data_IF_361819119950
#
_entry.id   IF_361819119950
#
_cell.length_a   1.000
_cell.length_b   1.000
_cell.length_c   1.000
_cell.angle_alpha   90.00
_cell.angle_beta   90.00
_cell.angle_gamma   90.00
#
_symmetry.space_group_name_H-M   'P 1'
#
loop_
_entity.id
_entity.type
_entity.pdbx_description
1 polymer ?
#
# COMPACT_ATOMS: atom_id res chain seq x y z
N UNK A 1 -25.67 42.73 35.47
CA UNK A 1 -25.95 41.55 35.03
C UNK A 1 -25.67 41.00 33.90
N UNK A 2 -26.12 41.77 32.78
CA UNK A 2 -25.50 41.41 31.34
C UNK A 2 -24.28 41.18 30.79
N UNK A 3 -23.22 41.94 31.73
CA UNK A 3 -21.83 42.01 31.33
C UNK A 3 -21.05 40.68 31.77
N UNK A 4 -21.86 39.86 33.19
CA UNK A 4 -20.99 39.04 33.49
C UNK A 4 -21.93 37.88 33.04
N UNK A 5 -22.95 37.76 32.25
CA UNK A 5 -23.35 36.53 31.69
C UNK A 5 -22.37 36.57 30.20
N UNK A 6 -21.83 37.43 29.67
CA UNK A 6 -21.32 37.63 28.54
C UNK A 6 -20.06 37.29 28.79
N UNK A 7 -19.28 37.73 29.53
CA UNK A 7 -17.73 37.53 30.42
C UNK A 7 -17.65 35.40 30.47
N UNK A 8 -18.81 35.28 31.03
CA UNK A 8 -19.26 33.68 31.43
C UNK A 8 -19.68 32.90 30.30
N UNK A 9 -20.04 33.37 29.27
CA UNK A 9 -20.13 32.47 27.80
C UNK A 9 -19.66 33.04 26.91
N UNK A 10 -18.44 33.80 26.75
CA UNK A 10 -17.21 34.05 26.15
C UNK A 10 -16.18 32.94 26.81
N UNK A 11 -15.71 32.59 27.80
CA UNK A 11 -15.02 31.82 28.63
C UNK A 11 -15.61 30.49 28.52
N UNK A 12 -16.67 30.38 28.48
CA UNK A 12 -17.15 28.70 28.13
C UNK A 12 -16.65 28.45 26.67
N UNK A 13 -16.91 29.27 25.70
CA UNK A 13 -16.75 29.11 24.56
C UNK A 13 -15.58 28.95 23.98
N UNK A 14 -13.80 29.52 24.70
CA UNK A 14 -13.51 30.08 25.08
C UNK A 14 -12.35 28.41 25.27
N UNK A 15 -13.05 28.04 26.76
CA UNK A 15 -12.45 26.63 27.02
C UNK A 15 -12.86 25.38 26.31
N UNK A 16 -13.96 25.32 25.62
CA UNK A 16 -14.52 24.41 24.54
C UNK A 16 -13.53 24.20 23.77
N UNK A 17 -12.80 25.49 23.03
CA UNK A 17 -12.25 25.33 21.89
C UNK A 17 -10.52 24.76 22.08
N UNK A 18 -10.18 25.61 23.71
CA UNK A 18 -9.01 25.35 24.13
C UNK A 18 -8.28 24.24 25.21
N UNK A 19 -9.42 23.26 25.46
CA UNK A 19 -9.21 22.19 25.86
C UNK A 19 -9.34 20.97 25.02
N UNK A 20 -9.44 21.23 23.81
CA UNK A 20 -9.48 19.78 22.46
C UNK A 20 -8.94 20.24 21.81
N UNK A 21 -7.20 20.19 21.78
CA UNK A 21 -6.30 19.55 20.95
C UNK A 21 -6.80 18.22 20.18
N UNK A 22 -7.65 18.39 19.71
CA UNK A 22 -8.15 17.11 18.87
C UNK A 22 -8.17 15.91 19.82
N UNK A 23 -9.12 15.88 21.24
CA UNK A 23 -9.30 14.42 22.29
C UNK A 23 -9.98 13.36 21.37
N UNK A 24 -8.84 12.66 20.88
CA UNK A 24 -9.11 11.00 19.54
C UNK A 24 -10.68 11.08 18.99
N UNK A 25 -11.72 11.46 18.76
CA UNK A 25 -13.07 11.08 18.34
C UNK A 25 -13.81 12.22 18.60
N UNK A 26 -13.84 13.52 18.74
CA UNK A 26 -14.54 14.71 18.26
C UNK A 26 -14.98 15.05 16.70
N UNK A 27 -14.92 13.91 15.99
CA UNK A 27 -14.93 14.06 14.33
C UNK A 27 -15.77 13.14 14.08
N UNK A 28 -16.04 13.29 12.50
CA UNK A 28 -17.58 12.47 12.18
C UNK A 28 -16.89 10.80 12.11
N UNK A 29 -17.71 10.35 12.55
CA UNK A 29 -17.79 8.75 13.18
C UNK A 29 -17.77 7.81 11.49
N UNK A 30 -17.72 6.95 11.48
CA UNK A 30 -16.80 6.28 10.11
C UNK A 30 -17.31 4.71 10.61
N UNK A 31 -16.05 4.35 10.85
CA UNK A 31 -16.06 2.65 11.20
C UNK A 31 -14.72 1.98 12.25
N UNK A 32 -15.03 1.38 12.88
CA UNK A 32 -14.10 0.43 13.78
C UNK A 32 -13.81 -0.66 12.64
N UNK A 33 -14.19 -0.92 11.20
CA UNK A 33 -13.73 -1.72 10.53
C UNK A 33 -13.76 -0.98 9.53
N UNK A 34 -12.47 -1.36 8.17
CA UNK A 34 -12.76 -0.61 7.14
C UNK A 34 -11.43 -1.41 6.62
N UNK A 35 -12.20 -1.60 4.87
CA UNK A 35 -10.81 -1.86 4.32
C UNK A 35 -10.51 -0.65 3.07
N UNK A 36 -9.11 -0.97 3.03
CA UNK A 36 -8.31 0.44 2.21
C UNK A 36 -7.30 -0.19 1.18
N UNK A 37 -7.90 0.00 0.21
CA UNK A 37 -7.41 -0.50 -1.25
C UNK A 37 -7.10 0.15 -2.29
N UNK A 38 -5.97 0.18 -2.74
CA UNK A 38 -4.74 0.27 -3.93
C UNK A 38 -4.67 -0.48 -5.03
N UNK A 39 -4.41 0.66 -5.95
CA UNK A 39 -4.34 -0.27 -7.43
C UNK A 39 -2.45 0.57 -7.42
N UNK A 40 -1.77 -1.11 -7.84
CA UNK A 40 -0.09 -0.47 -7.60
C UNK A 40 0.53 -1.03 -8.73
N UNK A 41 1.59 -0.41 -9.34
CA UNK A 41 2.41 -0.56 -10.39
C UNK A 41 3.83 -1.75 -9.49
N UNK A 42 3.90 -2.82 -9.60
CA UNK A 42 4.42 -3.37 -8.51
C UNK A 42 6.48 -2.98 -8.60
N UNK A 43 6.89 -3.06 -7.29
CA UNK A 43 8.55 -2.98 -7.83
C UNK A 43 8.83 -4.82 -7.56
N UNK A 44 9.76 -5.11 -8.26
CA UNK A 44 10.21 -6.65 -7.53
C UNK A 44 10.41 -6.64 -5.95
N UNK A 45 9.92 -6.05 -5.21
CA UNK A 45 9.84 -6.22 -3.84
C UNK A 45 8.34 -6.63 -3.58
N UNK A 46 7.26 -6.55 -4.38
CA UNK A 46 6.29 -6.60 -4.70
C UNK A 46 5.68 -7.78 -5.18
N UNK A 47 6.52 -9.05 -5.45
CA UNK A 47 6.43 -10.00 -6.15
C UNK A 47 7.10 -11.26 -5.59
N UNK A 48 7.01 -12.28 -6.13
CA UNK A 48 7.25 -13.73 -5.73
C UNK A 48 8.04 -14.28 -6.78
N UNK A 49 8.74 -15.07 -6.84
CA UNK A 49 9.59 -16.20 -7.70
C UNK A 49 9.99 -17.29 -7.25
N UNK A 50 9.54 -18.58 -7.69
CA UNK A 50 10.10 -19.98 -6.97
C UNK A 50 11.52 -20.28 -7.89
N UNK A 51 11.62 -19.36 -8.67
CA UNK A 51 12.98 -19.78 -9.06
C UNK A 51 14.39 -19.04 -8.03
N UNK A 52 15.58 -19.99 -8.12
CA UNK A 52 16.93 -19.96 -7.68
C UNK A 52 17.40 -19.07 -8.33
N UNK A 53 17.09 -18.56 -9.26
CA UNK A 53 17.67 -17.18 -10.36
C UNK A 53 16.74 -15.89 -10.25
N UNK A 54 15.61 -15.82 -8.83
CA UNK A 54 15.14 -14.80 -9.00
C UNK A 54 16.02 -13.73 -8.48
N UNK A 55 15.69 -12.64 -8.75
CA UNK A 55 15.88 -11.22 -7.88
C UNK A 55 16.10 -11.22 -6.42
N UNK A 56 17.41 -10.51 -6.14
CA UNK A 56 17.21 -10.76 -4.42
C UNK A 56 16.00 -9.85 -3.49
N UNK A 57 15.53 -9.16 -4.00
CA UNK A 57 14.68 -8.23 -3.95
C UNK A 57 13.06 -9.28 -3.65
N UNK A 58 13.23 -10.04 -4.78
CA UNK A 58 11.61 -10.80 -4.79
C UNK A 58 11.84 -11.74 -3.62
N UNK A 59 10.31 -11.81 -3.14
CA UNK A 59 10.00 -13.04 -2.63
C UNK A 59 10.18 -14.99 -2.74
N UNK A 60 10.84 -15.75 -2.13
CA UNK A 60 10.87 -16.93 -2.84
C UNK A 60 9.60 -17.69 -2.90
N UNK A 61 8.44 -17.44 -1.99
CA UNK A 61 6.97 -17.75 -1.77
C UNK A 61 6.01 -17.34 -1.58
N UNK A 62 5.12 -17.38 -2.32
CA UNK A 62 3.63 -16.70 -2.06
C UNK A 62 3.72 -16.35 -0.57
N UNK A 63 3.35 -16.82 0.32
CA UNK A 63 3.25 -16.81 1.74
C UNK A 63 4.64 -15.53 2.34
N UNK A 64 5.64 -16.02 1.73
CA UNK A 64 6.61 -14.78 2.27
C UNK A 64 6.27 -13.25 1.71
N UNK A 65 5.46 -13.37 0.62
CA UNK A 65 5.11 -12.65 -0.16
C UNK A 65 3.59 -11.83 0.63
N UNK A 66 2.80 -12.53 0.97
CA UNK A 66 1.76 -12.25 2.42
C UNK A 66 2.25 -11.73 3.29
N UNK A 67 3.03 -12.32 4.13
CA UNK A 67 4.10 -11.96 5.35
C UNK A 67 4.19 -10.53 5.14
N UNK A 68 5.24 -10.14 4.28
CA UNK A 68 5.53 -9.00 3.57
C UNK A 68 4.55 -8.37 3.52
N UNK A 69 3.86 -7.96 2.74
CA UNK A 69 2.85 -7.05 2.34
C UNK A 69 2.17 -6.90 3.76
N UNK A 70 1.81 -7.76 5.11
CA UNK A 70 1.15 -7.91 5.91
C UNK A 70 1.90 -6.77 7.00
N UNK A 71 3.24 -7.20 7.00
CA UNK A 71 3.72 -5.81 7.78
C UNK A 71 4.13 -4.40 6.91
N UNK A 72 3.21 -4.50 6.09
CA UNK A 72 2.90 -2.98 5.50
C UNK A 72 2.45 -2.01 6.09
N UNK A 73 1.19 -3.02 6.53
CA UNK A 73 0.00 -2.77 7.45
C UNK A 73 0.46 -2.28 8.49
N UNK A 74 1.02 -3.36 9.31
CA UNK A 74 1.50 -3.37 10.71
C UNK A 74 1.93 -2.05 10.93
N UNK A 75 2.71 -1.63 10.07
CA UNK A 75 4.01 -0.76 9.55
C UNK A 75 3.17 0.93 9.88
N UNK A 76 2.09 0.47 9.10
CA UNK A 76 1.06 1.79 9.17
C UNK A 76 0.21 2.07 10.00
N UNK A 77 -0.58 0.65 10.76
CA UNK A 77 -0.97 0.94 12.02
C UNK A 77 -0.15 1.31 13.65
N UNK A 78 1.36 0.67 13.50
CA UNK A 78 2.69 1.68 14.88
C UNK A 78 2.66 2.98 14.25
N UNK A 79 2.81 3.14 13.36
CA UNK A 79 2.91 4.49 12.86
C UNK A 79 1.69 5.52 13.27
N UNK A 80 0.82 5.24 12.96
CA UNK A 80 -0.78 5.55 13.48
C UNK A 80 -0.58 5.58 14.90
N UNK A 81 -0.69 4.54 15.75
CA UNK A 81 -0.32 4.52 17.24
C UNK A 81 0.36 5.47 17.49
N UNK A 82 1.87 5.63 17.53
CA UNK A 82 2.72 6.57 17.80
C UNK A 82 2.58 8.13 17.60
N UNK A 83 1.63 8.64 16.49
CA UNK A 83 0.70 9.76 16.82
C UNK A 83 0.21 9.70 17.85
N UNK A 84 -1.02 8.75 18.64
CA UNK A 84 -1.45 9.09 19.72
C UNK A 84 -0.30 9.29 21.35
N UNK A 85 -0.95 10.32 21.79
CA UNK A 85 -0.70 10.36 23.28
C UNK A 85 0.18 9.33 24.15
N UNK A 86 0.95 8.79 24.77
CA UNK A 86 1.13 7.83 25.16
C UNK A 86 -0.04 7.47 26.26
N UNK A 87 -0.55 8.19 27.01
CA UNK A 87 -1.76 7.92 27.82
C UNK A 87 -2.80 7.13 27.33
N UNK A 88 -3.45 7.50 26.03
CA UNK A 88 -4.58 7.38 25.56
C UNK A 88 -4.47 6.05 24.30
N UNK A 89 -2.90 5.10 24.22
CA UNK A 89 -2.47 4.33 23.48
C UNK A 89 -3.22 2.86 23.80
N UNK A 90 -3.28 2.53 24.95
CA UNK A 90 -4.32 1.77 25.29
C UNK A 90 -5.81 1.68 25.43
N UNK A 91 -6.09 2.75 25.10
CA UNK A 91 -8.04 3.00 25.16
C UNK A 91 -8.28 2.28 23.55
N UNK A 92 -7.39 1.99 22.54
CA UNK A 92 -8.19 1.04 21.71
C UNK A 92 -6.57 -0.02 21.12
N UNK A 93 -7.10 -1.02 20.23
CA UNK A 93 -6.52 -1.75 19.94
C UNK A 93 -6.70 -1.72 18.08
N UNK A 94 -5.95 -1.30 17.62
CA UNK A 94 -5.91 -2.05 15.88
C UNK A 94 -5.41 -3.20 15.33
N UNK A 95 -5.90 -3.78 14.41
CA UNK A 95 -5.04 -4.88 13.66
C UNK A 95 -5.46 -4.73 12.75
N UNK A 96 -4.58 -5.16 11.76
CA UNK A 96 -5.03 -5.56 9.85
C UNK A 96 -4.70 -6.26 9.55
N UNK A 97 -5.53 -6.97 8.81
CA UNK A 97 -5.43 -8.61 7.91
C UNK A 97 -5.09 -7.63 6.05
N UNK A 98 -4.60 -8.82 5.63
CA UNK A 98 -4.55 -8.87 3.88
C UNK A 98 -6.23 -9.45 3.41
N UNK A 99 -6.66 -8.75 2.40
CA UNK A 99 -7.92 -9.50 1.99
C UNK A 99 -8.02 -10.41 0.96
N UNK A 100 -7.59 -11.76 1.01
CA UNK A 100 -7.37 -12.29 0.18
C UNK A 100 -7.93 -12.48 -0.97
N UNK A 101 -9.37 -12.10 -0.88
CA UNK A 101 -10.19 -12.38 -2.30
C UNK A 101 -10.07 -11.27 -3.05
N UNK A 102 -9.57 -9.90 -2.31
CA UNK A 102 -8.94 -8.36 -3.40
C UNK A 102 -7.65 -8.48 -3.60
N UNK A 103 -6.84 -9.06 -2.70
CA UNK A 103 -5.30 -8.90 -2.92
C UNK A 103 -4.33 -9.95 -3.92
N UNK A 104 -3.90 -9.25 -5.22
CA UNK A 104 -3.33 -10.15 -6.17
C UNK A 104 -2.04 -9.98 -5.83
N UNK A 105 -1.66 -11.46 -5.24
CA UNK A 105 0.01 -11.79 -5.87
C UNK A 105 0.81 -12.31 -6.50
N UNK A 106 1.30 -11.50 -6.59
CA UNK A 106 1.49 -11.39 -8.25
C UNK A 106 3.78 -12.90 -8.46
N UNK A 107 3.17 -13.86 -8.92
CA UNK A 107 4.69 -14.28 -9.29
C UNK A 107 4.75 -13.71 -10.75
N UNK A 108 6.49 -13.37 -10.80
CA UNK A 108 6.66 -12.71 -11.64
C UNK A 108 8.26 -13.18 -11.72
N UNK A 109 8.30 -14.13 -12.69
CA UNK A 109 9.91 -14.52 -13.17
C UNK A 109 10.42 -13.52 -14.31
N UNK A 110 11.24 -13.08 -13.82
CA UNK A 110 11.85 -12.02 -14.23
C UNK A 110 13.04 -12.01 -14.77
N UNK A 111 13.09 -12.06 -16.51
CA UNK A 111 14.12 -12.71 -17.36
C UNK A 111 13.95 -11.11 -18.09
N UNK A 112 15.74 -11.37 -18.36
CA UNK A 112 16.50 -9.76 -18.65
C UNK A 112 16.17 -9.83 -20.37
N UNK A 113 16.36 -10.88 -20.70
CA UNK A 113 16.31 -11.35 -22.25
C UNK A 113 17.42 -10.54 -22.82
N UNK A 114 18.86 -11.04 -22.76
CA UNK A 114 19.55 -10.80 -22.88
C UNK A 114 20.09 -10.82 -24.52
N UNK A 115 20.38 -10.05 -25.57
CA UNK A 115 20.35 -10.01 -27.11
C UNK A 115 22.26 -10.80 -27.37
N UNK A 116 22.85 -11.89 -27.50
CA UNK A 116 24.17 -11.85 -27.82
C UNK A 116 24.54 -11.80 -29.33
N UNK A 117 25.45 -11.55 -29.39
CA UNK A 117 26.03 -10.95 -30.62
C UNK A 117 26.08 -12.20 -32.06
N UNK A 118 25.37 -13.02 -31.78
CA UNK A 118 25.78 -14.11 -33.21
C UNK A 118 24.55 -14.70 -33.63
N UNK A 119 23.80 -13.80 -34.12
CA UNK A 119 23.55 -14.63 -35.99
C UNK A 119 22.32 -13.38 -36.32
N UNK A 120 22.96 -13.45 -37.40
CA UNK A 120 21.99 -13.18 -38.54
C UNK A 120 20.57 -13.25 -38.57
N UNK A 121 19.84 -14.13 -37.82
CA UNK A 121 18.55 -14.26 -37.49
C UNK A 121 17.84 -14.42 -36.85
N UNK A 122 16.76 -14.01 -36.24
CA UNK A 122 15.68 -13.74 -35.60
C UNK A 122 15.81 -14.42 -34.36
N UNK A 123 16.25 -14.25 -33.00
CA UNK A 123 16.24 -15.03 -31.79
C UNK A 123 15.73 -14.46 -31.26
N UNK A 124 14.54 -15.73 -30.60
CA UNK A 124 13.40 -15.20 -29.31
C UNK A 124 14.51 -15.19 -28.17
N UNK A 125 14.90 -14.15 -27.40
CA UNK A 125 15.41 -14.32 -26.04
C UNK A 125 14.83 -14.35 -24.47
N UNK A 126 13.32 -13.58 -24.81
CA UNK A 126 12.51 -13.70 -23.99
C UNK A 126 10.84 -13.71 -24.46
N UNK A 127 10.33 -14.68 -24.33
CA UNK A 127 8.81 -14.96 -24.06
C UNK A 127 7.78 -13.68 -24.41
N UNK A 128 7.04 -13.77 -25.35
CA UNK A 128 5.50 -12.95 -24.19
C UNK A 128 4.88 -13.53 -23.26
N UNK A 129 4.49 -13.08 -22.36
CA UNK A 129 3.83 -12.57 -20.84
C UNK A 129 5.05 -13.23 -20.40
N UNK A 130 6.51 -13.13 -20.29
CA UNK A 130 7.10 -13.26 -19.25
C UNK A 130 7.28 -11.67 -18.82
N UNK A 131 7.99 -11.67 -17.32
CA UNK A 131 8.23 -10.36 -16.85
C UNK A 131 9.71 -9.68 -16.67
N UNK A 132 10.22 -8.51 -16.49
CA UNK A 132 11.07 -7.63 -16.95
C UNK A 132 10.92 -6.16 -15.90
N UNK A 133 12.33 -5.83 -15.27
CA UNK A 133 11.72 -4.81 -14.84
C UNK A 133 12.57 -3.38 -15.38
N UNK A 134 11.75 -2.36 -15.44
CA UNK A 134 12.21 -1.15 -16.28
C UNK A 134 13.07 -0.20 -15.63
N UNK A 135 13.37 0.51 -16.56
CA UNK A 135 14.68 1.60 -15.82
C UNK A 135 14.30 2.21 -14.54
N UNK A 136 13.10 2.64 -14.10
CA UNK A 136 12.16 3.11 -13.31
C UNK A 136 12.50 1.58 -11.86
N UNK A 137 12.77 0.56 -11.91
CA UNK A 137 12.68 -0.55 -11.33
C UNK A 137 11.38 -1.15 -10.84
N UNK A 138 10.33 -0.85 -11.86
CA UNK A 138 9.10 -1.27 -11.90
C UNK A 138 8.82 -2.45 -12.96
N UNK A 139 7.91 -3.49 -12.46
CA UNK A 139 7.68 -4.68 -12.85
C UNK A 139 6.83 -4.46 -14.41
N UNK A 140 7.03 -5.01 -15.55
CA UNK A 140 6.36 -5.01 -16.64
C UNK A 140 6.26 -6.11 -17.14
N UNK A 141 5.07 -6.12 -17.65
CA UNK A 141 4.58 -7.40 -18.40
C UNK A 141 5.12 -7.46 -20.00
N UNK A 142 5.80 -8.74 -20.96
CA UNK A 142 5.84 -8.85 -22.52
C UNK A 142 4.61 -8.70 -23.19
N UNK A 143 4.23 -7.87 -23.41
CA UNK A 143 2.61 -7.65 -24.56
C UNK A 143 3.34 -8.30 -25.47
N UNK A 144 4.85 -8.22 -26.63
CA UNK A 144 4.95 -9.10 -27.56
C UNK A 144 6.52 -9.45 -27.05
N UNK A 145 7.32 -10.79 -27.47
CA UNK A 145 7.87 -11.49 -27.50
C UNK A 145 8.85 -10.64 -27.51
N UNK A 146 10.82 -10.46 -26.62
CA UNK A 146 11.53 -10.08 -27.21
C UNK A 146 12.65 -10.96 -28.43
N UNK A 147 12.76 -10.60 -29.37
CA UNK A 147 13.61 -10.85 -30.45
C UNK A 147 14.74 -10.03 -30.74
N UNK A 148 16.11 -10.70 -31.06
CA UNK A 148 17.09 -9.78 -31.45
C UNK A 148 17.23 -10.16 -32.35
N UNK A 149 18.17 -9.46 -33.26
CA UNK A 149 19.10 -9.51 -34.61
C UNK A 149 20.42 -9.00 -34.52
N UNK A 150 21.31 -9.75 -34.78
CA UNK A 150 22.69 -9.35 -34.77
C UNK A 150 23.49 -8.82 -33.25
N UNK A 151 22.55 -8.76 -32.02
CA UNK A 151 22.62 -8.69 -30.75
C UNK A 151 22.20 -7.45 -30.43
N UNK A 152 21.09 -6.64 -31.66
CA UNK A 152 20.39 -6.02 -31.27
C UNK A 152 18.69 -6.12 -30.96
N UNK A 153 18.02 -5.64 -30.48
CA UNK A 153 16.45 -5.61 -30.28
C UNK A 153 15.98 -5.60 -31.06
N UNK A 154 15.36 -6.13 -31.52
CA UNK A 154 14.15 -6.52 -33.56
C UNK A 154 12.86 -5.97 -33.01
N UNK A 155 12.35 -6.43 -32.22
CA UNK A 155 11.23 -6.64 -31.29
C UNK A 155 10.93 -6.62 -30.13
N UNK A 156 10.36 -5.39 -29.80
CA UNK A 156 9.93 -5.56 -28.31
C UNK A 156 8.44 -4.32 -28.09
N UNK A 157 7.85 -5.55 -26.44
CA UNK A 157 6.89 -4.28 -26.68
C UNK A 157 5.91 -4.47 -24.75
N UNK A 158 6.24 -3.98 -24.27
CA UNK A 158 5.83 -3.95 -22.69
C UNK A 158 4.64 -3.48 -22.27
N UNK A 159 3.66 -3.77 -21.45
CA UNK A 159 2.78 -3.09 -21.11
C UNK A 159 2.50 -3.17 -19.28
N UNK A 160 2.58 -1.73 -18.65
CA UNK A 160 2.12 -2.13 -17.56
C UNK A 160 1.04 -3.01 -16.78
N UNK A 161 2.13 -3.24 -15.56
CA UNK A 161 1.34 -4.94 -14.55
C UNK A 161 0.82 -3.52 -13.20
N UNK A 162 -0.66 -4.03 -13.18
CA UNK A 162 -1.31 -3.31 -12.11
C UNK A 162 -1.89 -4.26 -10.98
N UNK A 163 -1.48 -4.50 -9.98
CA UNK A 163 -2.13 -5.45 -9.33
C UNK A 163 -2.83 -4.49 -7.90
N UNK A 164 -4.40 -5.34 -7.51
CA UNK A 164 -5.12 -5.15 -6.72
C UNK A 164 -4.43 -5.00 -5.27
N UNK A 165 -4.21 -4.51 -4.57
CA UNK A 165 -3.41 -4.41 -2.85
C UNK A 165 -4.87 -3.81 -1.78
N UNK A 166 -5.41 -4.61 -0.98
CA UNK A 166 -6.52 -4.50 -0.55
C UNK A 166 -6.29 -5.04 1.37
N UNK A 167 -5.79 -3.83 1.85
CA UNK A 167 -5.93 -4.21 3.50
C UNK A 167 -7.38 -3.78 4.45
N UNK A 168 -7.96 -4.83 5.18
CA UNK A 168 -8.80 -4.99 6.27
C UNK A 168 -7.47 -4.44 7.45
N UNK A 169 -8.57 -3.53 7.89
CA UNK A 169 -8.34 -2.62 9.21
C UNK A 169 -9.56 -2.90 10.56
N UNK A 170 -9.21 -2.83 11.28
CA UNK A 170 -10.30 -3.39 12.56
C UNK A 170 -9.55 -3.05 14.15
N UNK A 171 -10.45 -1.61 14.44
CA UNK A 171 -9.84 -1.03 16.03
C UNK A 171 -11.17 -1.29 16.68
N UNK A 172 -10.72 -1.78 17.92
CA UNK A 172 -11.40 -1.88 19.26
C UNK A 172 -10.81 -1.08 20.29
N UNK A 173 -11.94 -0.09 20.56
CA UNK A 173 -11.78 0.84 21.26
C UNK A 173 -12.43 0.92 22.48
N UNK A 174 -12.23 0.97 23.63
CA UNK A 174 -13.04 0.41 25.36
C UNK A 174 -13.73 1.12 25.53
N UNK A 175 -14.16 2.27 24.84
CA UNK A 175 -15.20 3.17 24.98
C UNK A 175 -16.37 2.88 24.19
N UNK A 176 -17.90 3.30 23.85
CA UNK A 176 -18.68 2.83 22.65
C UNK A 176 -18.07 3.95 21.25
N UNK A 177 -16.91 4.59 21.56
CA UNK A 177 -16.73 5.06 20.19
C UNK A 177 -16.44 4.29 19.12
N UNK A 178 -16.70 5.42 17.86
CA UNK A 178 -16.22 4.70 16.45
C UNK A 178 -14.83 5.77 15.79
N UNK A 179 -14.09 5.29 14.95
CA UNK A 179 -13.10 5.64 14.75
C UNK A 179 -14.00 6.49 13.69
N UNK A 180 -13.16 8.01 13.05
CA UNK A 180 -13.15 8.82 12.41
C UNK A 180 -12.94 8.51 10.70
N UNK A 181 -13.80 9.09 9.99
CA UNK A 181 -13.41 9.53 8.99
C UNK A 181 -11.69 9.80 8.25
N UNK A 182 -11.35 11.03 9.20
CA UNK A 182 -9.97 12.17 9.57
C UNK A 182 -9.04 10.77 9.97
N UNK A 183 -9.28 9.99 10.77
CA UNK A 183 -8.52 9.02 11.18
C UNK A 183 -7.93 8.20 10.44
N UNK A 184 -8.60 7.79 9.58
CA UNK A 184 -8.84 6.57 8.28
C UNK A 184 -8.11 7.29 7.23
N UNK A 185 -8.71 8.49 6.97
CA UNK A 185 -7.34 9.24 6.26
C UNK A 185 -5.92 9.25 6.24
N UNK A 186 -5.87 9.27 7.49
CA UNK A 186 -4.46 9.59 8.24
C UNK A 186 -3.60 8.11 8.11
N UNK A 187 -4.37 6.86 8.32
CA UNK A 187 -3.67 5.69 8.05
C UNK A 187 -3.92 5.46 6.77
N UNK A 188 -4.93 5.68 5.75
CA UNK A 188 -4.85 5.35 4.34
C UNK A 188 -3.19 6.25 3.57
N UNK A 189 -2.67 7.24 4.34
CA UNK A 189 -1.94 8.58 3.81
C UNK A 189 -0.26 7.66 4.23
N UNK A 190 -0.25 7.08 5.60
CA UNK A 190 0.71 6.38 6.23
C UNK A 190 0.96 5.31 5.06
N UNK A 191 0.00 4.33 5.34
CA UNK A 191 0.22 3.29 4.25
C UNK A 191 0.64 3.44 2.79
N UNK A 192 0.12 4.69 1.87
CA UNK A 192 0.28 4.82 1.18
C UNK A 192 2.09 5.06 0.83
N UNK A 193 2.33 5.83 1.65
CA UNK A 193 3.71 6.48 1.68
C UNK A 193 4.63 5.03 1.81
N UNK A 194 4.21 4.09 3.05
CA UNK A 194 5.19 3.02 2.75
C UNK A 194 4.82 2.01 1.91
N UNK A 195 4.16 1.90 0.87
CA UNK A 195 3.66 0.74 0.08
C UNK A 195 4.36 1.95 -1.36
N UNK A 196 4.99 3.16 -1.27
CA UNK A 196 5.69 3.87 -2.18
C UNK A 196 7.19 4.00 -1.80
N UNK A 197 7.61 3.31 -0.43
CA UNK A 197 9.06 3.25 -0.07
C UNK A 197 9.34 2.19 -0.84
N UNK A 198 8.24 1.20 -1.15
CA UNK A 198 8.72 -0.55 -1.35
C UNK A 198 9.11 -0.08 -3.04
N UNK A 199 9.26 1.11 -3.59
CA UNK A 199 10.26 1.54 -5.02
C UNK A 199 8.83 1.05 -5.41
N UNK A 200 7.33 1.18 -5.65
CA UNK A 200 6.16 0.84 -6.42
C UNK A 200 5.50 1.95 -6.50
N UNK A 201 4.49 1.93 -7.45
CA UNK A 201 3.81 3.53 -7.73
C UNK A 201 2.53 3.08 -7.54
N UNK A 202 1.70 3.70 -6.49
CA UNK A 202 -0.09 3.84 -6.79
C UNK A 202 -0.35 4.28 -7.84
N UNK A 203 -1.36 3.56 -8.42
CA UNK A 203 -1.98 3.78 -9.48
C UNK A 203 -2.97 4.70 -9.70
N UNK A 204 -3.67 3.82 -8.57
CA UNK A 204 -4.96 4.57 -8.00
C UNK A 204 -5.59 4.20 -6.87
N UNK A 205 -6.41 4.92 -5.68
CA UNK A 205 -7.08 3.81 -4.57
C UNK A 205 -6.68 5.08 -3.60
N UNK A 206 -6.38 4.30 -2.19
CA UNK A 206 -6.74 5.38 -1.05
C UNK A 206 -8.00 5.50 -0.26
N UNK A 207 -8.91 4.68 -1.14
CA UNK A 207 -10.10 4.27 -0.87
C UNK A 207 -10.47 3.84 0.62
N UNK A 208 -10.76 4.60 1.39
CA UNK A 208 -11.46 3.84 2.59
C UNK A 208 -12.90 3.79 2.07
N UNK A 209 -13.38 2.54 2.72
CA UNK A 209 -14.77 1.63 2.31
C UNK A 209 -14.87 0.88 3.70
N UNK A 210 -16.19 1.14 4.17
CA UNK A 210 -16.86 0.08 5.41
C UNK A 210 -16.91 -1.28 5.26
N UNK A 211 -16.03 -2.48 6.00
CA UNK A 211 -15.79 -3.65 6.22
C UNK A 211 -17.09 -3.76 6.28
N UNK A 212 -18.01 -4.62 5.34
CA UNK A 212 -19.22 -5.25 5.17
C UNK A 212 -19.43 -6.98 6.25
#
# INVERSE_FOLDING_TARGET
MLILSIALYINLAFLTKVALSCGSFDCTPYSNNVLIKYEIQPSPNMTFSKLDTRLASQKKTKALLKTYLLSLGNEAVALSRAKVASNLQNMFTMTVALNNANTEYLEADIEKGNCATKSGTDVVVAKKDTYLVNKKGLVMKRAIAKKCTDGKVSSQKNSKVIIPLTFEFRVTIQTSNVMCTSHWTEVSKLLKTIIENTKSVITSGGTVSILS
#
